data_IF_032427245226
#
_entry.id   IF_032427245226
#
_cell.length_a   1.000
_cell.length_b   1.000
_cell.length_c   1.000
_cell.angle_alpha   90.00
_cell.angle_beta   90.00
_cell.angle_gamma   90.00
#
_symmetry.space_group_name_H-M   'P 1'
#
loop_
_entity.id
_entity.type
_entity.pdbx_description
1 polymer ?
#
# COMPACT_ATOMS: atom_id res chain seq x y z
N UNK A 1 -2.45 -9.78 -10.75
CA UNK A 1 -1.54 -8.67 -10.41
C UNK A 1 -1.88 -7.92 -9.03
N UNK A 2 -3.34 -7.61 -8.67
CA UNK A 2 -3.50 -6.54 -7.96
C UNK A 2 -3.00 -7.08 -6.38
N UNK A 3 -3.16 -8.34 -6.27
CA UNK A 3 -2.62 -8.79 -4.51
C UNK A 3 -1.14 -8.72 -4.23
N UNK A 4 -0.55 -8.94 -5.27
CA UNK A 4 0.73 -8.93 -4.77
C UNK A 4 1.83 -7.59 -4.01
N UNK A 5 1.32 -6.52 -4.48
CA UNK A 5 1.48 -5.46 -3.30
C UNK A 5 0.89 -5.34 -1.51
N UNK A 6 -0.23 -5.87 -1.39
CA UNK A 6 -0.71 -6.48 -0.48
C UNK A 6 -0.01 -7.55 0.06
N UNK A 7 0.11 -8.78 -0.89
CA UNK A 7 0.49 -9.69 -0.06
C UNK A 7 2.55 -9.07 0.19
N UNK A 8 2.89 -8.24 -0.52
CA UNK A 8 4.17 -7.78 -0.16
C UNK A 8 4.31 -7.59 1.81
N UNK A 9 3.25 -6.47 1.49
CA UNK A 9 3.34 -5.63 2.45
C UNK A 9 2.77 -5.96 3.68
N UNK A 10 1.66 -7.19 3.58
CA UNK A 10 1.09 -8.42 4.89
C UNK A 10 2.46 -9.32 4.87
N UNK A 11 3.83 -9.64 4.64
CA UNK A 11 5.28 -10.03 4.95
C UNK A 11 5.91 -9.17 5.49
N UNK A 12 5.99 -7.94 4.97
CA UNK A 12 6.74 -6.57 5.82
C UNK A 12 5.64 -6.14 7.08
N UNK A 13 4.03 -5.94 7.13
CA UNK A 13 3.84 -5.71 8.37
C UNK A 13 3.23 -6.36 9.43
N UNK A 14 3.18 -6.50 10.43
CA UNK A 14 2.81 -7.77 11.58
C UNK A 14 1.52 -7.53 10.98
N UNK A 15 0.53 -8.43 11.44
CA UNK A 15 -1.05 -9.01 11.11
C UNK A 15 -1.87 -7.88 12.11
N UNK A 16 -1.21 -7.80 13.34
CA UNK A 16 -1.82 -6.73 14.43
C UNK A 16 -1.84 -5.49 13.83
N UNK A 17 -0.79 -4.96 13.31
CA UNK A 17 -1.22 -3.48 12.54
C UNK A 17 -1.93 -3.41 11.33
N UNK A 18 -1.43 -4.56 10.49
CA UNK A 18 -2.36 -4.56 8.88
C UNK A 18 -4.22 -5.14 9.26
N UNK A 19 -4.32 -5.57 10.37
CA UNK A 19 -5.82 -5.66 10.95
C UNK A 19 -6.14 -3.70 11.77
N UNK A 20 -5.08 -3.64 12.19
CA UNK A 20 -5.31 -2.07 12.30
C UNK A 20 -5.85 -0.57 11.72
N UNK A 21 -3.85 -0.64 10.16
CA UNK A 21 -4.16 0.41 9.95
C UNK A 21 -4.49 -0.20 8.26
N UNK A 22 -4.43 -1.28 7.98
CA UNK A 22 -4.84 -1.90 6.67
C UNK A 22 -6.04 -2.44 6.26
N UNK A 23 -6.67 -2.45 7.38
CA UNK A 23 -8.00 -3.15 7.62
C UNK A 23 -9.24 -2.47 5.96
N UNK A 24 -9.11 -1.75 5.67
CA UNK A 24 -9.77 -0.79 4.99
C UNK A 24 -8.95 -0.36 3.71
N UNK A 25 -7.68 -0.82 3.86
CA UNK A 25 -6.71 -0.64 2.61
C UNK A 25 -6.92 -1.24 1.53
N UNK A 26 -7.52 -0.87 0.26
CA UNK A 26 -7.45 -1.60 -0.61
C UNK A 26 -7.37 -1.01 -2.32
N UNK A 27 -6.76 -2.00 -2.61
CA UNK A 27 -5.88 -1.19 -4.30
C UNK A 27 -7.73 -0.90 -5.24
N UNK A 28 -7.53 -0.10 -5.54
CA UNK A 28 -8.72 1.09 -6.52
C UNK A 28 -8.16 0.55 -7.83
N UNK A 29 -6.75 1.03 -8.15
CA UNK A 29 -6.35 0.93 -9.73
C UNK A 29 -4.94 0.87 -9.95
N UNK A 30 -4.32 -0.26 -11.01
CA UNK A 30 -2.83 -0.26 -11.18
C UNK A 30 -2.73 0.03 -12.19
N UNK A 31 -2.40 1.52 -12.40
CA UNK A 31 -2.13 2.04 -13.89
C UNK A 31 -0.34 2.04 -14.01
N UNK A 32 -0.13 1.73 -15.24
CA UNK A 32 1.26 1.73 -15.71
C UNK A 32 2.27 2.52 -15.22
N UNK A 33 2.02 3.53 -14.71
CA UNK A 33 2.39 4.95 -14.19
C UNK A 33 2.34 5.24 -12.82
N UNK A 34 1.32 4.03 -12.24
CA UNK A 34 0.92 4.70 -10.30
C UNK A 34 0.03 4.03 -9.80
N UNK A 35 -0.04 3.69 -8.80
CA UNK A 35 -0.69 2.44 -8.08
C UNK A 35 -2.04 3.84 -7.59
N UNK A 36 -3.50 3.57 -7.35
CA UNK A 36 -3.89 3.94 -6.94
C UNK A 36 -4.80 3.30 -5.75
N UNK A 37 -4.57 3.73 -4.09
CA UNK A 37 -4.91 3.20 -3.51
C UNK A 37 -6.20 3.76 -2.70
N UNK A 38 -7.42 3.22 -1.92
CA UNK A 38 -8.19 3.73 -1.50
C UNK A 38 -8.13 3.23 0.36
N UNK A 39 -9.00 4.16 1.19
CA UNK A 39 -8.91 3.97 2.58
C UNK A 39 -9.92 4.64 2.95
N UNK A 40 -10.79 3.40 3.69
CA UNK A 40 -12.40 4.48 4.28
C UNK A 40 -11.84 5.57 5.37
N UNK A 41 -10.70 5.59 5.45
CA UNK A 41 -10.00 7.20 6.70
C UNK A 41 -9.36 7.38 6.29
N UNK A 42 -8.98 9.23 5.97
CA UNK A 42 -8.41 10.30 5.80
C UNK A 42 -6.95 9.83 6.96
N UNK A 43 -7.67 9.84 7.60
CA UNK A 43 -6.49 9.66 8.98
C UNK A 43 -5.36 8.24 8.63
N UNK A 44 -5.98 7.60 8.16
CA UNK A 44 -5.46 6.33 8.01
C UNK A 44 -4.32 6.34 7.01
N UNK A 45 -5.30 6.87 6.10
CA UNK A 45 -4.22 7.86 4.86
C UNK A 45 -3.12 8.50 5.42
N UNK A 46 -3.23 9.20 5.75
CA UNK A 46 -1.77 10.06 6.48
C UNK A 46 -1.21 9.44 7.16
N UNK A 47 -1.27 9.00 8.01
CA UNK A 47 -0.34 8.08 8.50
C UNK A 47 0.13 6.92 8.14
N UNK A 48 -0.06 6.62 6.94
CA UNK A 48 0.13 5.13 6.18
C UNK A 48 1.22 5.81 5.69
N UNK A 49 0.81 7.24 5.14
CA UNK A 49 1.65 7.74 3.81
C UNK A 49 2.93 8.04 4.53
N UNK A 50 3.08 8.97 5.97
CA UNK A 50 4.00 9.13 6.50
C UNK A 50 4.79 8.14 7.45
N UNK A 51 4.04 7.20 7.66
CA UNK A 51 4.88 6.04 8.60
C UNK A 51 5.30 4.56 7.54
N UNK A 52 4.37 4.28 6.91
CA UNK A 52 4.71 3.40 5.82
C UNK A 52 5.09 3.88 4.42
N UNK A 53 4.85 4.40 4.37
CA UNK A 53 4.42 5.21 2.70
C UNK A 53 5.96 4.69 2.31
N UNK A 54 7.22 4.91 2.75
CA UNK A 54 8.44 4.18 2.87
C UNK A 54 8.05 2.65 2.57
N UNK A 55 7.26 1.96 3.03
CA UNK A 55 7.42 0.68 3.07
C UNK A 55 5.97 -0.13 2.08
N UNK A 56 5.42 0.90 1.36
CA UNK A 56 5.14 0.66 0.56
C UNK A 56 5.46 1.46 -0.81
N UNK A 57 6.05 2.44 -1.07
CA UNK A 57 6.96 2.28 -1.96
C UNK A 57 7.69 1.17 -2.49
N UNK A 58 8.80 0.86 -1.48
CA UNK A 58 9.69 -0.11 -1.65
C UNK A 58 8.78 -1.67 -1.82
N UNK A 59 7.34 -2.06 -1.41
CA UNK A 59 6.60 -3.32 -1.88
C UNK A 59 5.90 -2.64 -3.28
N UNK A 60 5.50 -1.39 -3.67
CA UNK A 60 5.33 -1.57 -5.14
C UNK A 60 6.73 -1.70 -6.09
N UNK A 61 7.60 -1.22 -5.85
CA UNK A 61 9.02 -1.50 -6.44
C UNK A 61 9.60 -2.88 -6.59
N UNK A 62 9.30 -3.82 -5.67
CA UNK A 62 9.58 -5.30 -5.69
C UNK A 62 8.40 -6.02 -6.18
N UNK A 63 7.00 -5.67 -6.58
CA UNK A 63 5.87 -6.45 -6.67
C UNK A 63 5.75 -6.07 -8.28
N UNK A 64 6.32 -4.93 -8.82
CA UNK A 64 5.98 -4.26 -10.10
C UNK A 64 7.32 -4.10 -10.63
N UNK A 65 8.52 -4.22 -10.05
CA UNK A 65 9.99 -4.22 -10.72
C UNK A 65 10.58 -2.64 -10.84
N UNK A 66 9.01 -2.00 -10.94
CA UNK A 66 9.28 -0.08 -10.91
C UNK A 66 9.48 0.06 -10.14
N UNK A 67 10.09 1.94 -9.88
CA UNK A 67 9.25 3.01 -9.11
C UNK A 67 8.54 3.60 -9.88
N UNK A 68 7.42 3.14 -9.16
CA UNK A 68 5.83 3.71 -9.37
C UNK A 68 5.34 4.71 -8.08
N UNK A 69 4.82 5.69 -8.85
CA UNK A 69 4.50 6.82 -7.41
C UNK A 69 3.07 6.17 -6.95
N UNK A 70 2.77 6.41 -5.71
CA UNK A 70 1.37 5.76 -5.53
C UNK A 70 0.75 7.00 -4.68
N UNK A 71 -0.64 6.68 -4.50
CA UNK A 71 -1.80 7.62 -4.23
C UNK A 71 -2.74 6.85 -3.19
N UNK A 72 -3.10 6.90 -1.95
CA UNK A 72 -3.85 6.82 -1.09
C UNK A 72 -4.93 7.97 -0.81
#
# INVERSE_FOLDING_TARGET
>A
MSSQIINVLKKKVAKKTWDNWFSTFELKSVEDDRVVFSVANLFIKDWLQTKYGGVINRSIHEATGKELPFEI
#
